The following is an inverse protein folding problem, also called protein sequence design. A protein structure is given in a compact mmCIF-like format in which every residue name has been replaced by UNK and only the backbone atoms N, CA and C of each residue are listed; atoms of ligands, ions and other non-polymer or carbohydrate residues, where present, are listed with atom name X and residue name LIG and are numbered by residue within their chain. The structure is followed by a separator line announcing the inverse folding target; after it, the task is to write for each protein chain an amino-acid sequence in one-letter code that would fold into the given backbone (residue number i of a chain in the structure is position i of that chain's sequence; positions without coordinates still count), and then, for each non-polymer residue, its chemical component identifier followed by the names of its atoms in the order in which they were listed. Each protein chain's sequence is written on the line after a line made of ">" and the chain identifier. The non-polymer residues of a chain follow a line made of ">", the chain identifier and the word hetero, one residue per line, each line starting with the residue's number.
data_IF_951503806116
#
_entry.id   IF_951503806116
#
_cell.length_a   1.000
_cell.length_b   1.000
_cell.length_c   1.000
_cell.angle_alpha   90.00
_cell.angle_beta   90.00
_cell.angle_gamma   90.00
#
_symmetry.space_group_name_H-M   'P 1'
#
loop_
_entity.id
_entity.type
_entity.pdbx_description
1 polymer ?
#
# COMPACT_ATOMS: atom_id res chain seq x y z
N UNK A 1 17.58 38.30 -12.65
CA UNK A 1 16.35 36.76 -12.23
C UNK A 1 15.16 37.29 -11.52
N UNK A 2 14.26 37.27 -11.31
CA UNK A 2 12.99 37.59 -11.00
C UNK A 2 12.34 36.29 -9.38
N UNK A 3 12.65 36.82 -8.19
CA UNK A 3 12.87 36.24 -7.09
C UNK A 3 10.95 35.44 -7.30
N UNK A 4 11.34 34.03 -6.88
CA UNK A 4 9.93 33.40 -6.88
C UNK A 4 9.15 33.53 -5.68
N UNK A 5 7.71 34.88 -6.05
CA UNK A 5 6.69 35.44 -4.95
C UNK A 5 6.33 34.21 -4.04
N UNK A 6 6.78 33.76 -3.03
CA UNK A 6 6.25 32.46 -2.45
C UNK A 6 5.33 32.47 -1.62
N UNK A 7 4.71 33.63 -2.21
CA UNK A 7 2.87 33.55 -1.32
C UNK A 7 1.84 32.51 -1.48
N UNK A 8 2.75 31.35 -1.05
CA UNK A 8 2.06 29.78 -1.22
C UNK A 8 1.20 29.92 0.27
N UNK A 9 -0.24 30.68 -0.18
CA UNK A 9 -1.13 30.02 1.15
C UNK A 9 -2.11 28.46 1.04
N UNK A 10 -1.65 27.97 2.21
CA UNK A 10 -2.46 26.92 2.25
C UNK A 10 -3.56 26.64 3.34
N UNK A 11 -4.44 25.95 3.09
CA UNK A 11 -5.89 26.38 3.37
C UNK A 11 -6.50 24.59 3.86
N UNK A 12 -6.46 24.49 5.17
CA UNK A 12 -6.62 23.40 6.08
C UNK A 12 -8.25 23.65 6.32
N UNK A 13 -8.93 22.98 5.73
CA UNK A 13 -10.06 22.40 6.60
C UNK A 13 -11.09 21.13 7.51
N UNK A 14 -10.97 21.42 8.77
CA UNK A 14 -11.18 20.18 9.78
C UNK A 14 -12.75 20.11 10.11
N UNK A 15 -13.31 18.80 10.06
CA UNK A 15 -14.18 18.20 10.54
C UNK A 15 -14.47 18.84 12.42
N UNK A 16 -15.65 18.43 13.25
CA UNK A 16 -15.86 18.62 14.32
C UNK A 16 -15.26 17.78 15.43
N UNK A 17 -14.56 16.33 14.66
CA UNK A 17 -13.71 15.16 15.40
C UNK A 17 -12.09 16.34 15.09
N UNK A 18 -11.83 17.29 14.36
CA UNK A 18 -10.53 17.89 14.16
C UNK A 18 -9.93 16.92 12.67
N UNK A 19 -10.29 16.19 12.45
CA UNK A 19 -10.08 15.75 11.18
C UNK A 19 -9.79 16.15 9.80
N UNK A 20 -8.31 16.21 8.98
CA UNK A 20 -8.58 17.33 7.90
C UNK A 20 -9.37 16.40 6.92
N UNK A 21 -10.25 17.78 6.46
CA UNK A 21 -11.01 16.83 5.58
C UNK A 21 -10.96 17.81 3.97
N UNK A 22 -10.30 18.75 4.19
CA UNK A 22 -9.68 19.22 2.71
C UNK A 22 -8.30 20.06 3.24
N UNK A 23 -7.56 20.25 2.22
CA UNK A 23 -6.15 20.75 1.67
C UNK A 23 -6.22 21.51 0.14
N UNK A 24 -6.00 22.68 0.54
CA UNK A 24 -5.97 23.44 -0.73
C UNK A 24 -4.77 24.52 -0.77
N UNK A 25 -3.85 24.09 -2.02
CA UNK A 25 -2.63 24.46 -2.16
C UNK A 25 -2.48 24.79 -3.55
N UNK A 26 -1.42 25.64 -3.71
CA UNK A 26 -1.39 25.77 -5.56
C UNK A 26 -1.68 24.85 -6.59
N UNK A 27 -1.15 23.79 -6.40
CA UNK A 27 -1.78 22.26 -7.10
C UNK A 27 -3.30 21.83 -7.10
N UNK A 28 -4.10 22.83 -6.21
CA UNK A 28 -5.92 22.82 -6.24
C UNK A 28 -6.21 21.91 -4.42
N UNK A 29 -7.53 21.76 -4.77
CA UNK A 29 -7.69 20.92 -3.53
C UNK A 29 -7.94 19.90 -3.48
N UNK A 30 -7.55 19.11 -2.73
CA UNK A 30 -7.66 17.31 -2.06
C UNK A 30 -9.08 17.48 -1.02
N UNK A 31 -9.83 16.80 -0.69
CA UNK A 31 -10.80 16.01 -0.19
C UNK A 31 -10.56 14.75 0.65
N UNK A 32 -10.57 14.97 2.18
CA UNK A 32 -10.10 13.45 2.57
C UNK A 32 -11.18 12.95 3.09
N UNK A 33 -11.66 11.52 3.58
CA UNK A 33 -13.06 10.71 4.20
C UNK A 33 -12.45 9.92 5.43
N UNK A 34 -12.79 9.65 5.89
CA UNK A 34 -12.60 9.08 6.96
C UNK A 34 -13.50 7.80 7.47
N UNK A 35 -13.42 6.82 7.87
CA UNK A 35 -14.33 5.65 8.40
C UNK A 35 -14.86 5.82 10.04
N UNK A 36 -15.84 5.07 10.32
CA UNK A 36 -16.74 5.28 11.35
C UNK A 36 -15.58 5.47 12.59
N UNK A 37 -14.00 4.68 12.76
CA UNK A 37 -13.04 4.54 13.56
C UNK A 37 -12.53 5.63 13.27
N UNK A 38 -12.14 6.67 12.36
CA UNK A 38 -11.95 7.73 12.05
C UNK A 38 -10.12 7.55 11.30
N UNK A 39 -10.43 6.38 10.17
CA UNK A 39 -8.86 6.09 9.72
C UNK A 39 -9.25 6.69 8.17
N UNK A 40 -8.32 7.12 7.32
CA UNK A 40 -8.48 7.74 6.38
C UNK A 40 -8.92 6.42 5.27
N UNK A 41 -10.09 6.52 4.10
CA UNK A 41 -10.64 5.77 3.72
C UNK A 41 -10.77 6.30 2.00
N UNK A 42 -10.88 7.95 1.96
CA UNK A 42 -10.74 8.21 0.74
C UNK A 42 -9.79 9.67 0.52
N UNK A 43 -8.99 9.17 -0.34
CA UNK A 43 -8.87 10.91 -0.89
C UNK A 43 -9.18 11.14 -1.89
N UNK A 44 -10.03 12.55 -2.53
CA UNK A 44 -10.47 12.92 -3.83
C UNK A 44 -9.21 13.97 -4.03
N UNK A 45 -8.20 14.01 -5.12
CA UNK A 45 -7.51 14.60 -6.35
C UNK A 45 -8.01 15.69 -6.53
N UNK A 46 -7.44 16.49 -7.47
CA UNK A 46 -7.81 17.65 -7.89
C UNK A 46 -8.08 17.30 -9.39
N UNK A 47 -7.29 16.52 -9.95
CA UNK A 47 -7.83 16.02 -11.49
C UNK A 47 -8.86 14.64 -11.30
N UNK A 48 -9.97 14.77 -9.86
CA UNK A 48 -11.09 13.57 -9.85
C UNK A 48 -10.74 12.38 -10.41
N UNK A 49 -9.77 12.05 -9.37
CA UNK A 49 -8.79 10.84 -9.02
C UNK A 49 -9.33 10.54 -7.57
N UNK A 50 -9.86 9.30 -7.14
CA UNK A 50 -10.21 8.95 -6.26
C UNK A 50 -9.11 8.03 -5.15
N UNK A 51 -8.73 8.36 -4.50
CA UNK A 51 -7.61 7.18 -3.79
C UNK A 51 -8.35 6.11 -2.97
N UNK A 52 -9.22 5.30 -2.73
CA UNK A 52 -10.15 4.40 -2.06
C UNK A 52 -9.29 3.57 -1.10
N UNK A 53 -9.07 3.26 -0.23
CA UNK A 53 -8.56 2.45 0.98
C UNK A 53 -9.65 1.58 1.45
N UNK A 54 -9.98 0.15 1.32
CA UNK A 54 -11.36 -0.67 1.43
C UNK A 54 -10.59 -1.43 3.42
N UNK A 55 -10.97 -1.30 4.23
CA UNK A 55 -10.71 -2.24 5.43
C UNK A 55 -11.86 -2.84 6.03
N UNK A 56 -11.81 -3.94 6.68
CA UNK A 56 -12.88 -4.77 7.47
C UNK A 56 -12.24 -4.90 8.40
N UNK A 57 -13.34 -5.75 9.80
CA UNK A 57 -12.93 -5.57 10.94
C UNK A 57 -11.94 -4.26 12.03
N UNK A 58 -11.05 -4.61 12.35
CA UNK A 58 -10.90 -3.46 13.10
C UNK A 58 -9.78 -3.20 12.17
N UNK A 59 -9.78 -2.57 11.19
CA UNK A 59 -8.74 -1.70 10.32
C UNK A 59 -7.59 -2.43 8.82
N UNK A 60 -8.19 -3.51 9.10
CA UNK A 60 -7.24 -4.75 8.56
C UNK A 60 -7.34 -4.06 6.68
N UNK A 61 -6.55 -3.57 6.28
CA UNK A 61 -6.28 -3.40 4.51
C UNK A 61 -6.51 -4.28 3.83
N UNK A 62 -8.04 -4.52 2.87
CA UNK A 62 -8.60 -5.59 2.20
C UNK A 62 -7.46 -5.21 1.17
N UNK A 63 -8.12 -3.89 0.31
CA UNK A 63 -7.44 -3.46 -1.50
C UNK A 63 -7.70 -1.66 -1.25
N UNK A 64 -6.49 -1.67 -2.17
CA UNK A 64 -6.74 0.00 -2.26
C UNK A 64 -6.91 0.35 -3.85
N UNK A 65 -7.80 0.88 -4.45
CA UNK A 65 -8.43 1.33 -5.35
C UNK A 65 -7.91 2.16 -5.96
N UNK A 66 -7.97 2.86 -7.51
CA UNK A 66 -7.98 4.08 -7.68
C UNK A 66 -9.38 4.36 -8.40
N UNK A 67 -10.01 5.44 -8.34
CA UNK A 67 -11.27 5.79 -9.14
C UNK A 67 -11.06 6.75 -9.92
N UNK A 68 -11.98 6.60 -11.38
CA UNK A 68 -11.97 7.91 -12.13
C UNK A 68 -12.59 7.51 -13.03
N UNK A 69 -13.36 8.61 -13.65
CA UNK A 69 -14.65 8.29 -14.49
C UNK A 69 -15.38 7.04 -14.42
N UNK A 70 -15.66 6.71 -13.43
CA UNK A 70 -16.84 5.51 -12.49
C UNK A 70 -16.19 4.26 -13.18
N UNK A 71 -14.69 4.17 -13.57
CA UNK A 71 -13.94 3.02 -13.63
C UNK A 71 -12.91 2.89 -12.09
N UNK A 72 -13.12 1.62 -11.87
CA UNK A 72 -12.62 1.15 -10.68
C UNK A 72 -11.03 0.62 -10.95
N UNK A 73 -10.00 1.05 -10.35
CA UNK A 73 -8.65 0.20 -10.70
C UNK A 73 -7.95 -0.17 -9.39
N UNK A 74 -8.11 -1.49 -9.35
CA UNK A 74 -7.46 -2.09 -8.01
C UNK A 74 -5.71 -1.84 -8.05
N UNK A 75 -5.42 -1.21 -7.33
CA UNK A 75 -4.25 -0.99 -6.58
C UNK A 75 -3.15 -2.09 -6.24
N UNK A 76 -3.81 -2.60 -5.17
CA UNK A 76 -3.09 -3.33 -4.33
C UNK A 76 -4.26 -4.05 -3.34
N UNK A 77 -4.35 -5.73 -3.64
CA UNK A 77 -5.30 -6.42 -2.70
C UNK A 77 -4.60 -7.25 -2.41
N UNK A 78 -5.01 -7.21 -0.86
CA UNK A 78 -4.41 -8.44 0.28
C UNK A 78 -5.58 -9.41 0.58
N UNK A 79 -4.64 -10.98 0.85
CA UNK A 79 -4.79 -12.28 1.36
C UNK A 79 -4.64 -12.30 2.39
N UNK A 80 -5.70 -12.80 3.23
CA UNK A 80 -5.15 -13.11 5.02
C UNK A 80 -5.47 -14.67 5.65
N UNK A 81 -4.83 -14.84 6.39
CA UNK A 81 -5.03 -15.98 7.32
C UNK A 81 -6.30 -15.91 8.19
N UNK A 82 -6.69 -16.90 8.99
CA UNK A 82 -7.73 -16.59 10.39
C UNK A 82 -7.20 -16.08 11.36
N UNK A 83 -5.84 -15.72 11.34
CA UNK A 83 -4.90 -14.95 12.29
C UNK A 83 -4.85 -13.55 11.98
N UNK A 84 -5.41 -13.25 10.61
CA UNK A 84 -5.59 -11.56 10.09
C UNK A 84 -4.13 -11.22 9.35
N UNK A 85 -3.13 -11.93 9.35
CA UNK A 85 -1.70 -12.24 8.86
C UNK A 85 -2.02 -12.31 7.27
N UNK A 86 -1.15 -11.29 6.52
CA UNK A 86 -0.76 -10.83 4.90
C UNK A 86 -0.33 -12.24 4.46
N UNK A 87 -1.16 -13.33 3.88
CA UNK A 87 -0.47 -14.35 3.08
C UNK A 87 -0.15 -14.12 1.68
N UNK A 88 -1.19 -13.13 1.28
CA UNK A 88 -0.64 -12.82 -0.29
C UNK A 88 -1.23 -11.59 -0.39
N UNK A 89 -0.73 -11.03 -1.46
CA UNK A 89 -1.04 -9.79 -2.07
C UNK A 89 -0.58 -9.75 -3.76
N UNK A 90 -1.63 -8.94 -4.58
CA UNK A 90 -1.15 -8.61 -5.63
C UNK A 90 -1.25 -7.14 -5.54
N UNK A 91 -0.24 -6.69 -6.53
CA UNK A 91 0.28 -5.56 -6.77
C UNK A 91 0.41 -4.54 -8.30
N UNK A 92 -0.20 -4.60 -8.83
CA UNK A 92 -0.20 -4.31 -10.66
C UNK A 92 -0.16 -5.67 -10.95
N UNK A 93 1.05 -6.13 -11.74
CA UNK A 93 1.24 -7.35 -12.46
C UNK A 93 2.02 -8.13 -11.79
N UNK A 94 2.48 -7.67 -10.34
CA UNK A 94 2.73 -8.60 -9.14
C UNK A 94 2.00 -9.37 -8.25
N UNK A 95 2.44 -11.02 -8.17
CA UNK A 95 1.77 -11.25 -7.04
C UNK A 95 3.03 -11.86 -5.52
N UNK A 96 1.95 -11.56 -4.51
CA UNK A 96 3.39 -12.39 -3.35
C UNK A 96 3.01 -13.12 -2.73
N UNK A 97 3.50 -14.12 -2.15
CA UNK A 97 2.74 -15.24 -1.03
C UNK A 97 3.91 -15.05 -0.27
N UNK A 98 3.08 -14.60 1.10
CA UNK A 98 4.10 -14.91 2.28
C UNK A 98 3.86 -16.33 3.27
N UNK A 99 4.65 -17.26 3.61
CA UNK A 99 4.45 -18.27 4.42
C UNK A 99 5.20 -17.81 6.00
N UNK A 100 4.60 -18.44 7.10
CA UNK A 100 4.98 -18.03 8.39
C UNK A 100 4.99 -19.42 8.79
N UNK A 101 6.08 -20.04 9.95
CA UNK A 101 5.80 -20.78 10.86
C UNK A 101 4.79 -20.74 12.13
N UNK A 102 5.19 -21.97 13.05
CA UNK A 102 4.09 -21.76 13.78
C UNK A 102 4.21 -20.99 15.07
N UNK A 103 5.43 -19.93 15.02
CA UNK A 103 5.59 -18.90 15.98
C UNK A 103 4.65 -17.70 15.30
N UNK A 104 4.50 -17.87 14.13
CA UNK A 104 4.00 -16.35 13.27
C UNK A 104 5.26 -15.61 12.58
N UNK A 105 6.57 -16.26 12.46
CA UNK A 105 7.56 -15.74 11.55
C UNK A 105 7.61 -15.90 10.47
N UNK A 106 8.24 -15.16 9.28
CA UNK A 106 7.93 -15.01 8.18
C UNK A 106 9.40 -16.30 8.13
N UNK A 107 8.94 -17.29 6.87
CA UNK A 107 9.97 -18.00 6.51
C UNK A 107 9.82 -18.06 5.19
N UNK A 108 9.45 -17.86 4.34
CA UNK A 108 9.27 -17.07 3.09
C UNK A 108 8.18 -16.44 2.18
N UNK A 109 9.07 -15.06 1.40
CA UNK A 109 8.76 -14.46 0.83
C UNK A 109 8.60 -15.01 -0.67
N UNK A 110 7.61 -15.26 -1.61
CA UNK A 110 7.89 -15.09 -2.81
C UNK A 110 7.02 -14.42 -4.03
N UNK A 111 7.47 -13.44 -5.15
CA UNK A 111 6.82 -12.51 -6.05
C UNK A 111 6.68 -12.97 -7.28
N UNK A 112 6.15 -13.73 -7.69
CA UNK A 112 5.25 -13.56 -9.08
C UNK A 112 4.99 -12.49 -10.11
N UNK A 113 5.38 -12.55 -11.25
CA UNK A 113 4.84 -11.43 -12.05
C UNK A 113 4.08 -11.92 -12.60
N UNK A 114 3.25 -11.18 -13.47
CA UNK A 114 2.01 -11.34 -14.71
C UNK A 114 1.64 -13.12 -14.96
N UNK A 115 3.26 -13.35 -15.61
CA UNK A 115 3.30 -15.02 -16.14
C UNK A 115 3.74 -15.97 -15.40
N UNK A 116 4.00 -15.59 -13.74
CA UNK A 116 4.01 -16.57 -13.04
C UNK A 116 5.04 -17.22 -12.92
N UNK A 117 6.41 -16.16 -13.61
CA UNK A 117 7.38 -15.80 -13.58
C UNK A 117 8.22 -16.02 -12.09
N UNK A 118 9.29 -16.52 -11.56
CA UNK A 118 9.63 -15.80 -10.50
C UNK A 118 10.46 -14.15 -10.58
N UNK A 119 10.34 -13.33 -9.53
CA UNK A 119 10.49 -11.99 -9.86
C UNK A 119 12.11 -12.30 -8.75
N UNK A 120 11.35 -12.19 -7.42
CA UNK A 120 12.37 -12.60 -6.56
C UNK A 120 11.51 -13.63 -5.11
N UNK A 121 12.68 -14.55 -4.55
CA UNK A 121 12.11 -14.89 -3.21
C UNK A 121 13.34 -14.90 -2.12
N UNK A 122 12.63 -14.77 -0.92
CA UNK A 122 13.59 -14.50 0.33
C UNK A 122 13.16 -16.01 0.98
N UNK A 123 14.08 -16.55 1.86
CA UNK A 123 13.85 -17.57 2.75
C UNK A 123 14.41 -17.53 4.03
N UNK A 124 13.77 -17.74 5.45
CA UNK A 124 14.50 -17.25 6.56
C UNK A 124 14.39 -19.01 7.27
N UNK A 125 15.36 -19.36 8.13
CA UNK A 125 15.88 -19.84 9.14
C UNK A 125 16.00 -19.17 10.53
N UNK A 126 14.84 -19.53 11.29
CA UNK A 126 15.10 -19.13 12.90
C UNK A 126 15.71 -20.16 13.62
N UNK A 127 16.01 -19.44 14.36
CA UNK A 127 16.60 -20.50 15.86
C UNK A 127 15.20 -19.99 16.67
N UNK A 128 15.19 -20.94 17.89
CA UNK A 128 14.53 -20.95 19.23
C UNK A 128 14.64 -19.55 20.08
N UNK A 129 15.19 -18.60 19.68
CA UNK A 129 15.28 -16.88 20.22
C UNK A 129 14.95 -16.15 19.66
N UNK A 130 14.33 -16.69 18.29
CA UNK A 130 13.69 -15.74 17.53
C UNK A 130 15.04 -14.64 16.36
N UNK A 131 16.01 -15.50 16.59
CA UNK A 131 17.11 -14.93 15.56
C UNK A 131 17.30 -15.68 14.26
N UNK A 132 17.23 -14.96 12.92
CA UNK A 132 17.92 -15.62 11.99
C UNK A 132 18.78 -16.02 11.94
N UNK A 133 18.81 -17.35 11.76
CA UNK A 133 20.14 -18.14 11.39
C UNK A 133 20.23 -18.67 9.87
N UNK A 134 19.35 -18.21 9.19
CA UNK A 134 19.74 -18.29 7.30
C UNK A 134 19.39 -17.15 6.76
N UNK A 135 19.24 -16.46 6.27
CA UNK A 135 18.57 -15.96 4.71
C UNK A 135 19.08 -16.15 3.59
N UNK A 136 18.14 -16.74 2.64
CA UNK A 136 18.45 -16.94 1.51
C UNK A 136 17.78 -16.20 0.30
N UNK A 137 18.22 -15.50 -0.53
CA UNK A 137 17.92 -14.67 -1.85
C UNK A 137 18.29 -15.06 -2.70
N UNK A 138 16.61 -14.89 -3.79
CA UNK A 138 16.78 -15.50 -5.16
C UNK A 138 16.24 -14.03 -5.94
N UNK A 139 17.03 -13.63 -6.74
CA UNK A 139 16.88 -12.92 -7.58
C UNK A 139 16.53 -13.11 -8.80
N UNK A 140 15.39 -12.85 -9.79
CA UNK A 140 15.52 -13.36 -10.92
C UNK A 140 15.46 -11.82 -12.06
N UNK A 141 14.50 -11.14 -10.93
CA UNK A 141 14.61 -10.10 -12.06
C UNK A 141 15.77 -9.69 -12.97
N UNK A 142 15.22 -9.68 -14.66
CA UNK A 142 16.33 -9.47 -15.17
C UNK A 142 17.07 -7.87 -15.30
N UNK A 143 18.12 -7.82 -15.42
CA UNK A 143 19.03 -6.53 -15.02
C UNK A 143 18.18 -5.41 -16.13
N UNK A 144 17.83 -4.41 -15.31
CA UNK A 144 16.87 -3.11 -16.08
C UNK A 144 17.67 -2.96 -17.32
N UNK A 145 16.84 -3.22 -18.53
CA UNK A 145 16.99 -2.24 -19.60
C UNK A 145 17.19 -0.76 -19.47
N UNK A 146 18.01 -0.04 -19.29
CA UNK A 146 17.84 1.33 -19.58
C UNK A 146 18.96 1.97 -18.35
N UNK A 147 20.27 1.82 -18.77
CA UNK A 147 21.07 3.27 -18.63
C UNK A 147 21.11 3.76 -20.40
#
# INVERSE_FOLDING_TARGET
>A
EREPEWDAVLVFTRNAAGELVSEENHGGKFEYEYDAPGNLSSTLCPDDRELATLRYGTGHLLEMQLRHGGTTHTLAAYGRDRLHREISRSQGVLSQETRYDSAGRVTQRTVLDARRELVFERRYRWDRIDQIVQQIHTDTAPATPGE
#
